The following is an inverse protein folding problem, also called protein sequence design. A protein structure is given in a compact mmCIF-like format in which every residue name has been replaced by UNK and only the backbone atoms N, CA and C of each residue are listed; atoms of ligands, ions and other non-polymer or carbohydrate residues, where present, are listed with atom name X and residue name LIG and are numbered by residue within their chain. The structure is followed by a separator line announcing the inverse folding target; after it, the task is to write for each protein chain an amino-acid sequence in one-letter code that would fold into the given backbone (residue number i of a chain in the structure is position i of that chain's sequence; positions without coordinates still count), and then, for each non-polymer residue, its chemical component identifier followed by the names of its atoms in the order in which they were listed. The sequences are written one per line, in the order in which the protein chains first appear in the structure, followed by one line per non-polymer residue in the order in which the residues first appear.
data_IF_151114919139
#
_entry.id   IF_151114919139
#
_cell.length_a   1.000
_cell.length_b   1.000
_cell.length_c   1.000
_cell.angle_alpha   90.00
_cell.angle_beta   90.00
_cell.angle_gamma   90.00
#
_symmetry.space_group_name_H-M   'P 1'
#
loop_
_entity.id
_entity.type
_entity.pdbx_description
1 polymer ?
#
# COMPACT_ATOMS: atom_id res chain seq x y z
N UNK A 1 -19.99 -40.45 -3.24
CA UNK A 1 -19.48 -40.89 -2.00
C UNK A 1 -20.01 -40.25 -1.05
N UNK A 2 -19.97 -41.31 0.05
CA UNK A 2 -21.05 -40.88 1.55
C UNK A 2 -20.23 -40.22 2.11
N UNK A 3 -20.68 -38.66 2.51
CA UNK A 3 -19.74 -38.32 3.60
C UNK A 3 -19.05 -38.67 4.58
N UNK A 4 -19.29 -39.68 5.30
CA UNK A 4 -19.14 -40.84 6.31
C UNK A 4 -17.75 -41.74 5.94
N UNK A 5 -17.31 -41.94 5.17
CA UNK A 5 -16.13 -42.65 4.54
C UNK A 5 -15.45 -42.07 5.29
N UNK A 6 -14.40 -43.32 5.89
CA UNK A 6 -13.58 -42.81 6.48
C UNK A 6 -11.79 -43.19 5.15
N UNK A 7 -11.18 -41.99 5.28
CA UNK A 7 -9.95 -41.95 4.67
C UNK A 7 -8.74 -41.70 5.55
N UNK A 8 -7.27 -41.85 5.15
CA UNK A 8 -6.26 -42.00 5.83
C UNK A 8 -5.87 -40.87 5.29
N UNK A 9 -4.86 -39.68 6.16
CA UNK A 9 -4.20 -38.99 5.24
C UNK A 9 -2.74 -38.94 5.32
N UNK A 10 -2.64 -39.04 4.14
CA UNK A 10 -1.00 -39.29 3.99
C UNK A 10 0.02 -39.06 4.31
N UNK A 11 -0.16 -37.87 5.31
CA UNK A 11 0.81 -36.73 6.01
C UNK A 11 0.74 -37.10 7.46
N UNK A 12 -0.31 -37.52 7.97
CA UNK A 12 -0.55 -37.26 9.60
C UNK A 12 -0.92 -38.77 9.84
N UNK A 13 -1.38 -39.82 8.90
CA UNK A 13 -1.29 -41.12 9.16
C UNK A 13 -2.74 -41.27 9.89
N UNK A 14 -3.29 -40.09 10.00
CA UNK A 14 -4.76 -40.69 10.70
C UNK A 14 -6.09 -40.22 9.91
N UNK A 15 -7.13 -41.62 10.44
CA UNK A 15 -8.37 -41.49 9.74
C UNK A 15 -9.32 -40.44 9.64
N UNK A 16 -9.69 -40.00 9.06
CA UNK A 16 -10.38 -38.74 8.74
C UNK A 16 -11.67 -39.04 8.20
N UNK A 17 -12.46 -38.27 8.10
CA UNK A 17 -14.18 -38.03 6.95
C UNK A 17 -13.62 -37.87 5.70
N UNK A 18 -14.14 -37.70 4.76
CA UNK A 18 -14.49 -37.11 3.50
C UNK A 18 -14.31 -36.06 3.15
N UNK A 19 -15.41 -35.19 3.80
CA UNK A 19 -15.37 -34.20 4.47
C UNK A 19 -14.00 -33.14 4.70
N UNK A 20 -13.04 -33.74 5.41
CA UNK A 20 -11.69 -33.15 6.01
C UNK A 20 -10.63 -33.23 4.69
N UNK A 21 -11.04 -33.58 3.66
CA UNK A 21 -10.40 -33.59 2.68
C UNK A 21 -10.81 -32.53 1.25
N UNK A 22 -9.85 -31.78 0.57
CA UNK A 22 -10.13 -30.79 -0.67
C UNK A 22 -10.57 -32.37 -1.74
N UNK A 23 -11.68 -31.60 -2.63
CA UNK A 23 -11.98 -32.19 -3.55
C UNK A 23 -11.13 -31.68 -4.87
N UNK A 24 -10.86 -32.54 -6.13
CA UNK A 24 -10.44 -32.05 -7.22
C UNK A 24 -11.36 -31.90 -8.38
N UNK A 25 -11.09 -31.00 -9.18
CA UNK A 25 -12.59 -30.47 -10.04
C UNK A 25 -12.99 -31.78 -10.91
N UNK A 26 -12.06 -32.77 -11.13
CA UNK A 26 -12.38 -34.29 -11.25
C UNK A 26 -13.46 -35.31 -10.56
N UNK A 27 -13.51 -34.24 -9.07
CA UNK A 27 -14.49 -35.30 -8.41
C UNK A 27 -13.63 -36.22 -7.00
N UNK A 28 -12.27 -36.40 -7.80
CA UNK A 28 -11.33 -37.16 -6.70
C UNK A 28 -11.10 -36.18 -5.53
N UNK A 29 -10.40 -36.49 -4.50
CA UNK A 29 -10.28 -36.52 -3.23
C UNK A 29 -8.21 -36.19 -3.17
N UNK A 30 -8.56 -35.31 -2.16
CA UNK A 30 -6.69 -34.56 -2.21
C UNK A 30 -6.31 -35.63 -1.11
N UNK A 31 -5.13 -36.33 -1.17
CA UNK A 31 -4.11 -37.12 -0.51
C UNK A 31 -4.08 -36.85 1.31
N UNK A 32 -4.35 -35.75 1.35
CA UNK A 32 -3.49 -34.95 2.18
C UNK A 32 -4.67 -34.21 3.04
N UNK A 33 -5.03 -34.50 4.42
CA UNK A 33 -6.17 -33.38 4.86
C UNK A 33 -6.29 -32.03 4.74
N UNK A 34 -7.00 -31.40 4.84
CA UNK A 34 -7.72 -30.06 4.92
C UNK A 34 -6.61 -29.02 6.41
N UNK A 35 -6.64 -29.73 7.23
CA UNK A 35 -5.03 -29.66 8.00
C UNK A 35 -3.87 -29.51 7.80
N UNK A 36 -3.39 -30.85 7.52
CA UNK A 36 -2.22 -31.01 6.69
C UNK A 36 -1.96 -29.88 5.74
N UNK A 37 -2.55 -29.80 4.79
CA UNK A 37 -2.18 -29.11 4.10
C UNK A 37 -2.69 -27.79 4.18
N UNK A 38 -3.62 -27.06 5.19
CA UNK A 38 -3.62 -25.38 5.45
C UNK A 38 -1.96 -25.53 6.16
N UNK A 39 -1.50 -26.23 7.18
CA UNK A 39 -0.05 -26.60 7.69
C UNK A 39 0.85 -26.14 6.48
N UNK A 40 0.69 -26.81 5.64
CA UNK A 40 1.93 -27.20 4.71
C UNK A 40 2.31 -25.65 4.09
N UNK A 41 0.69 -25.17 3.64
CA UNK A 41 0.69 -24.20 3.05
C UNK A 41 1.06 -22.71 3.53
N UNK A 42 0.49 -22.97 5.38
CA UNK A 42 1.23 -21.92 5.77
C UNK A 42 2.73 -21.69 6.16
N UNK A 43 3.78 -23.16 6.25
CA UNK A 43 5.03 -23.41 6.02
C UNK A 43 5.83 -22.55 5.20
N UNK A 44 4.74 -22.97 4.05
CA UNK A 44 5.55 -22.55 2.53
C UNK A 44 5.61 -21.12 2.53
N UNK A 45 4.55 -20.14 2.96
CA UNK A 45 4.32 -19.08 3.25
C UNK A 45 5.20 -18.09 4.09
N UNK A 46 6.10 -19.30 5.26
CA UNK A 46 6.78 -18.06 6.43
C UNK A 46 7.86 -18.86 5.44
N UNK A 47 8.02 -19.79 4.74
CA UNK A 47 9.92 -19.80 4.52
C UNK A 47 9.32 -19.12 3.38
N UNK A 48 8.74 -18.41 2.17
CA UNK A 48 8.84 -17.42 1.55
C UNK A 48 9.04 -16.23 1.37
N UNK A 49 8.26 -15.81 2.65
CA UNK A 49 8.63 -14.44 3.29
C UNK A 49 10.05 -14.41 4.11
N UNK A 50 10.36 -15.36 4.89
CA UNK A 50 11.97 -15.37 5.47
C UNK A 50 13.11 -15.67 4.10
N UNK A 51 12.71 -16.15 3.11
CA UNK A 51 13.72 -15.81 1.64
C UNK A 51 13.51 -14.55 0.92
N UNK A 52 12.30 -13.67 1.45
CA UNK A 52 12.22 -12.39 0.84
C UNK A 52 12.81 -11.85 1.59
N UNK A 53 12.94 -11.56 3.25
CA UNK A 53 13.78 -10.40 3.78
C UNK A 53 15.19 -10.59 3.59
N UNK A 54 15.87 -11.75 3.45
CA UNK A 54 17.06 -12.06 3.43
C UNK A 54 17.56 -12.00 2.18
N UNK A 55 16.73 -11.41 1.27
CA UNK A 55 16.52 -11.41 -0.41
C UNK A 55 17.25 -9.51 -0.09
N UNK A 56 16.07 -8.85 0.57
CA UNK A 56 16.32 -7.41 0.41
C UNK A 56 17.37 -7.12 0.84
N UNK A 57 17.83 -8.11 2.41
CA UNK A 57 19.32 -7.13 3.03
C UNK A 57 20.11 -7.65 2.09
N UNK A 58 20.39 -8.89 1.37
CA UNK A 58 21.28 -9.06 -0.10
C UNK A 58 21.36 -8.40 -0.91
N UNK A 59 20.45 -7.83 -1.20
CA UNK A 59 20.01 -6.63 -2.26
C UNK A 59 20.15 -5.04 -1.77
N UNK A 60 21.03 -4.86 -0.66
CA UNK A 60 21.51 -3.84 0.10
C UNK A 60 20.33 -2.92 0.46
N UNK A 61 18.71 -3.51 0.17
CA UNK A 61 17.92 -2.68 0.30
C UNK A 61 17.30 -2.62 1.87
N UNK A 62 17.67 -3.06 2.85
CA UNK A 62 17.82 -2.97 4.23
C UNK A 62 19.07 -3.27 5.06
N UNK A 63 18.93 -3.17 6.53
CA UNK A 63 20.11 -3.28 7.16
C UNK A 63 19.41 -4.61 7.88
N UNK A 64 20.54 -5.53 8.55
CA UNK A 64 20.49 -6.88 9.21
C UNK A 64 19.44 -7.06 10.19
N UNK A 65 19.45 -5.98 11.00
CA UNK A 65 18.87 -5.90 12.19
C UNK A 65 17.06 -5.24 11.95
N UNK A 66 16.84 -4.89 10.26
CA UNK A 66 15.58 -4.64 9.46
C UNK A 66 15.28 -5.86 9.47
N UNK A 67 15.46 -7.30 8.72
CA UNK A 67 15.12 -8.39 8.46
C UNK A 67 13.74 -8.42 8.78
N UNK A 68 13.50 -8.96 9.82
CA UNK A 68 12.06 -9.42 10.81
C UNK A 68 10.97 -8.48 10.68
N UNK A 69 11.28 -6.55 10.32
CA UNK A 69 10.80 -5.71 9.74
C UNK A 69 10.13 -6.19 8.28
N UNK A 70 11.03 -6.75 7.24
CA UNK A 70 10.56 -7.15 5.78
C UNK A 70 9.99 -8.13 5.73
N UNK A 71 9.92 -9.12 6.37
CA UNK A 71 9.44 -10.48 6.69
C UNK A 71 8.42 -10.13 7.16
N UNK A 72 7.82 -9.28 7.85
CA UNK A 72 6.12 -8.51 8.17
C UNK A 72 6.11 -8.11 6.71
N UNK A 73 6.77 -7.28 6.24
CA UNK A 73 5.80 -6.14 4.95
C UNK A 73 5.61 -7.03 3.91
N UNK A 74 6.38 -8.29 3.47
CA UNK A 74 6.02 -9.32 2.67
C UNK A 74 4.89 -9.96 3.04
N UNK A 75 4.64 -10.21 4.36
CA UNK A 75 3.46 -10.93 4.49
C UNK A 75 2.27 -9.89 4.63
N UNK A 76 2.28 -8.67 4.37
CA UNK A 76 1.22 -7.79 4.57
C UNK A 76 1.08 -7.57 2.71
N UNK A 77 2.42 -7.37 1.81
CA UNK A 77 1.87 -7.15 0.91
C UNK A 77 1.44 -8.21 0.09
N UNK A 78 1.40 -9.61 0.68
CA UNK A 78 1.32 -11.03 0.07
C UNK A 78 -0.26 -10.66 0.41
N UNK A 79 -0.90 -9.85 1.58
CA UNK A 79 -1.98 -10.73 1.95
C UNK A 79 -3.23 -9.47 0.94
N UNK A 80 -2.63 -8.27 0.70
CA UNK A 80 -3.44 -7.19 -0.23
C UNK A 80 -3.30 -7.66 -1.81
N UNK A 81 -2.39 -8.57 -2.48
CA UNK A 81 -2.28 -9.10 -3.65
C UNK A 81 -3.64 -10.46 -3.50
N UNK A 82 -3.14 -11.13 -2.42
CA UNK A 82 -4.47 -12.24 -2.51
C UNK A 82 -5.79 -11.82 -2.62
N UNK A 83 -6.21 -10.38 -1.34
CA UNK A 83 -7.51 -10.20 -1.20
C UNK A 83 -8.17 -9.75 -2.33
N UNK A 84 -7.15 -8.81 -3.06
CA UNK A 84 -7.67 -8.07 -4.55
C UNK A 84 -7.98 -9.52 -5.25
N UNK A 85 -7.03 -10.00 -5.73
CA UNK A 85 -7.11 -11.36 -6.58
C UNK A 85 -8.33 -11.94 -6.69
N UNK A 86 -8.51 -12.36 -5.39
CA UNK A 86 -9.94 -12.93 -4.88
C UNK A 86 -10.99 -12.34 -4.22
N UNK A 87 -11.41 -11.29 -4.37
CA UNK A 87 -12.43 -10.45 -3.74
C UNK A 87 -12.53 -10.52 -2.90
N UNK A 88 -11.99 -10.57 -1.66
CA UNK A 88 -11.78 -10.85 -0.90
C UNK A 88 -12.65 -10.04 0.43
N UNK A 89 -13.99 -9.93 0.95
CA UNK A 89 -14.68 -9.12 1.63
C UNK A 89 -14.63 -7.49 1.27
N UNK A 90 -14.10 -6.65 2.12
CA UNK A 90 -14.00 -4.96 1.47
C UNK A 90 -12.82 -4.74 -0.02
N UNK A 91 -12.39 -5.98 -0.49
CA UNK A 91 -10.90 -5.55 -1.73
C UNK A 91 -11.98 -6.20 -2.88
N UNK A 92 -13.73 -6.65 -3.17
CA UNK A 92 -14.06 -6.47 -4.39
C UNK A 92 -13.59 -5.61 -5.38
N UNK A 93 -13.26 -6.04 -6.54
CA UNK A 93 -13.41 -4.83 -7.35
C UNK A 93 -12.13 -4.26 -7.41
N UNK A 94 -11.10 -4.35 -6.26
CA UNK A 94 -10.05 -3.05 -6.05
C UNK A 94 -8.86 -4.02 -7.02
N UNK A 95 -8.23 -3.07 -7.76
CA UNK A 95 -7.10 -3.43 -8.36
C UNK A 95 -5.95 -3.66 -7.46
N UNK A 96 -4.65 -4.47 -7.74
CA UNK A 96 -3.85 -4.36 -7.58
C UNK A 96 -2.87 -4.48 -8.46
N UNK A 97 -1.62 -3.81 -8.66
CA UNK A 97 -0.67 -3.22 -9.28
C UNK A 97 0.01 -4.06 -10.02
N UNK A 98 0.40 -4.97 -8.35
CA UNK A 98 1.32 -5.91 -8.39
C UNK A 98 0.65 -7.08 -8.14
N UNK A 99 1.30 -8.42 -9.08
CA UNK A 99 1.29 -9.65 -9.16
C UNK A 99 2.02 -10.54 -8.30
N UNK A 100 3.16 -9.65 -7.75
CA UNK A 100 4.30 -10.93 -7.21
C UNK A 100 4.53 -9.61 -5.95
N UNK A 101 4.48 -10.46 -4.72
CA UNK A 101 4.79 -9.18 -3.20
C UNK A 101 6.05 -9.18 -3.55
N UNK A 102 7.19 -9.56 -3.53
CA UNK A 102 8.82 -9.00 -3.43
C UNK A 102 8.22 -7.78 -3.75
N UNK A 103 8.23 -7.41 -5.37
CA UNK A 103 8.37 -6.54 -6.41
C UNK A 103 7.36 -5.57 -5.61
N UNK A 104 6.23 -5.28 -4.85
CA UNK A 104 5.72 -4.70 -4.08
C UNK A 104 6.13 -4.20 -2.98
N UNK A 105 6.76 -5.44 -1.90
CA UNK A 105 7.65 -4.82 -0.96
C UNK A 105 8.84 -4.20 -1.39
N UNK A 106 9.22 -4.48 -2.46
CA UNK A 106 10.74 -3.43 -2.98
C UNK A 106 10.60 -1.95 -3.72
N UNK A 107 9.13 -2.12 -3.92
CA UNK A 107 8.60 -0.88 -4.47
C UNK A 107 8.94 0.05 -2.98
N UNK A 108 8.44 -0.56 -1.98
CA UNK A 108 7.62 0.06 -0.83
C UNK A 108 9.63 0.77 -0.36
N UNK A 109 10.28 -0.28 -0.47
CA UNK A 109 11.99 -0.10 0.07
C UNK A 109 12.64 0.92 -0.71
N UNK A 110 12.34 1.13 -1.76
CA UNK A 110 13.42 1.89 -2.41
C UNK A 110 12.68 2.87 -3.44
N UNK A 111 11.79 3.36 -3.10
CA UNK A 111 10.49 4.49 -3.61
C UNK A 111 10.67 5.37 -2.24
N UNK A 112 11.93 6.51 -2.41
CA UNK A 112 12.31 7.31 -1.57
C UNK A 112 12.07 8.58 -2.36
N UNK A 113 11.07 9.88 -2.29
CA UNK A 113 11.10 11.36 -2.83
C UNK A 113 10.00 10.89 -4.05
N UNK A 114 9.16 10.05 -4.34
CA UNK A 114 8.16 10.13 -5.21
C UNK A 114 7.33 11.55 -4.94
N UNK A 115 7.56 12.77 -3.83
CA UNK A 115 6.45 13.63 -4.14
C UNK A 115 5.39 13.90 -3.45
N UNK A 116 5.09 12.37 -2.72
CA UNK A 116 3.93 11.87 -2.23
C UNK A 116 4.61 11.87 -1.10
N UNK A 117 4.22 12.61 -0.11
CA UNK A 117 4.13 12.61 1.43
C UNK A 117 4.35 11.46 2.18
N UNK A 118 3.07 10.60 2.15
CA UNK A 118 2.73 9.19 2.58
C UNK A 118 3.54 8.63 1.86
N UNK A 119 4.07 8.36 0.87
CA UNK A 119 4.69 7.45 0.16
C UNK A 119 6.69 7.30 0.74
N UNK A 120 6.56 8.78 1.13
CA UNK A 120 8.13 9.13 1.06
C UNK A 120 8.77 8.55 2.32
N UNK A 121 8.25 7.99 2.77
CA UNK A 121 8.44 7.32 4.22
C UNK A 121 8.15 6.22 4.84
N UNK A 122 7.11 5.43 3.46
CA UNK A 122 6.34 4.51 3.84
C UNK A 122 7.09 3.54 4.57
N UNK A 123 8.48 2.92 4.61
CA UNK A 123 9.47 2.02 5.30
C UNK A 123 9.51 2.70 6.90
N UNK A 124 9.77 3.94 6.75
CA UNK A 124 10.00 4.24 8.39
C UNK A 124 8.97 4.37 9.03
N UNK A 125 7.57 4.63 8.46
CA UNK A 125 6.52 5.21 8.94
C UNK A 125 6.37 3.02 9.36
N UNK A 126 6.71 2.09 8.55
CA UNK A 126 6.18 0.66 8.58
C UNK A 126 6.58 0.21 10.46
N UNK A 127 8.20 0.33 9.80
CA UNK A 127 9.73 0.14 11.10
C UNK A 127 8.68 0.96 12.27
N UNK A 128 8.15 1.84 12.12
CA UNK A 128 7.55 2.49 13.46
C UNK A 128 6.88 1.82 14.23
N UNK A 129 5.49 1.68 13.35
CA UNK A 129 4.78 0.89 13.64
C UNK A 129 4.62 -0.28 14.20
N UNK A 130 5.36 -1.33 13.68
CA UNK A 130 6.08 -2.51 14.06
C UNK A 130 6.62 -2.39 15.26
N UNK A 131 7.42 -1.50 15.61
CA UNK A 131 8.18 -0.98 16.58
C UNK A 131 7.44 -0.95 18.14
N UNK A 132 5.97 -0.16 17.45
CA UNK A 132 4.70 -0.03 18.41
C UNK A 132 4.33 -1.43 19.17
N UNK A 133 3.96 -2.46 18.10
CA UNK A 133 3.59 -3.35 18.25
C UNK A 133 4.30 -4.41 19.23
N UNK A 134 5.22 -4.54 18.60
CA UNK A 134 6.77 -5.41 19.41
C UNK A 134 6.55 -4.64 21.15
N UNK A 135 6.38 -3.64 21.27
CA UNK A 135 6.53 -3.28 22.49
C UNK A 135 4.69 -2.81 23.26
N UNK A 136 3.75 -3.19 22.59
CA UNK A 136 2.31 -3.29 23.11
C UNK A 136 1.88 -4.73 23.58
N UNK A 137 2.58 -5.24 22.51
CA UNK A 137 1.94 -6.80 22.21
C UNK A 137 0.18 -6.83 21.55
N UNK A 138 0.26 -5.75 21.49
CA UNK A 138 -1.94 -5.69 21.30
C UNK A 138 -1.62 -5.68 19.37
N UNK A 139 -2.36 -6.92 18.98
CA UNK A 139 -2.45 -7.36 18.02
C UNK A 139 -3.04 -6.08 17.34
N UNK A 140 -4.06 -5.18 17.87
CA UNK A 140 -4.41 -3.78 17.36
C UNK A 140 -3.62 -2.98 16.70
N UNK A 141 -2.60 -2.64 17.26
CA UNK A 141 -1.66 -2.48 16.70
C UNK A 141 -0.63 -3.06 15.55
N UNK A 142 -0.58 -4.43 15.18
CA UNK A 142 -0.24 -4.70 14.17
C UNK A 142 0.32 -3.71 13.17
N UNK A 143 1.00 -3.71 12.37
CA UNK A 143 1.19 -2.90 11.14
C UNK A 143 0.50 -4.05 10.00
N UNK A 144 -0.53 -3.10 9.27
CA UNK A 144 -1.07 -3.24 8.11
C UNK A 144 -0.74 -2.69 6.77
N UNK A 145 -0.74 -3.14 5.65
CA UNK A 145 -0.81 -1.97 4.46
C UNK A 145 -2.11 -2.06 4.38
N UNK A 146 -2.62 -1.01 3.94
CA UNK A 146 -3.82 -0.46 3.07
C UNK A 146 -3.63 0.54 2.11
N UNK A 147 -4.64 0.70 1.09
CA UNK A 147 -5.05 1.57 0.10
C UNK A 147 -5.27 2.97 0.80
N UNK A 148 -4.65 4.08 0.07
CA UNK A 148 -5.00 5.79 1.06
C UNK A 148 -6.35 5.58 1.02
N UNK A 149 -6.76 5.69 -0.40
CA UNK A 149 -8.17 5.51 -0.87
C UNK A 149 -9.56 4.27 -1.30
N UNK A 150 -10.82 4.60 -0.34
CA UNK A 150 -11.39 3.30 -0.40
C UNK A 150 -12.02 3.41 -1.66
N UNK A 151 -11.75 4.16 -2.81
CA UNK A 151 -12.68 4.34 -4.31
C UNK A 151 -12.37 3.70 -4.88
N UNK A 152 -12.98 2.64 -5.19
CA UNK A 152 -13.16 1.24 -6.44
C UNK A 152 -11.91 1.40 -7.43
N UNK A 153 -11.91 2.62 -8.48
CA UNK A 153 -11.42 3.01 -9.25
C UNK A 153 -10.35 3.31 -8.59
N UNK A 154 -9.73 3.21 -7.84
CA UNK A 154 -8.30 3.09 -7.40
C UNK A 154 -7.59 2.43 -6.57
N UNK A 155 -7.11 1.15 -7.45
CA UNK A 155 -6.16 0.19 -6.44
C UNK A 155 -5.25 0.44 -6.26
N UNK A 156 -4.38 -0.74 -5.37
CA UNK A 156 -3.13 -0.44 -4.48
C UNK A 156 -2.37 -0.55 -5.45
N UNK A 157 -1.31 0.78 -5.63
CA UNK A 157 -0.44 1.00 -6.84
C UNK A 157 0.82 2.20 -5.71
N UNK A 158 1.42 2.47 -6.62
CA UNK A 158 2.44 3.16 -6.14
C UNK A 158 2.25 4.41 -5.69
N UNK A 159 2.19 5.42 -4.55
CA UNK A 159 1.42 6.34 -4.06
C UNK A 159 -0.12 6.18 -3.86
N UNK A 160 -0.59 5.54 -3.53
CA UNK A 160 -1.86 5.17 -3.33
C UNK A 160 -1.36 3.89 -1.95
N UNK A 161 -0.85 3.55 -1.29
CA UNK A 161 -0.55 2.62 -0.60
C UNK A 161 -0.09 3.41 0.82
N UNK A 162 -0.63 2.98 2.26
CA UNK A 162 0.06 3.74 3.66
C UNK A 162 0.35 2.38 4.41
N UNK A 163 0.73 2.77 5.59
CA UNK A 163 0.85 1.75 6.60
C UNK A 163 -0.09 2.07 7.91
N UNK A 164 -1.08 1.40 8.49
CA UNK A 164 -2.12 1.72 9.27
C UNK A 164 -1.93 0.68 10.63
N UNK A 165 -2.13 0.71 11.87
CA UNK A 165 -2.82 -0.70 12.52
C UNK A 165 -3.96 -1.01 12.12
N UNK A 166 -3.63 -2.48 12.71
CA UNK A 166 -5.15 -3.79 12.39
C UNK A 166 -6.40 -2.74 12.95
N UNK A 167 -6.35 -1.86 14.17
CA UNK A 167 -7.58 -1.22 14.61
C UNK A 167 -7.37 -0.14 13.59
N UNK A 168 -6.74 0.83 12.63
CA UNK A 168 -7.02 1.49 12.51
C UNK A 168 -7.63 1.11 10.55
N UNK A 169 -6.76 0.01 10.24
CA UNK A 169 -7.15 -0.35 9.13
C UNK A 169 -8.67 -0.71 9.14
N UNK A 170 -9.55 -1.50 10.33
CA UNK A 170 -10.58 -2.30 9.98
C UNK A 170 -11.48 -0.98 10.54
N UNK A 171 -10.98 0.53 11.08
CA UNK A 171 -11.88 1.26 11.60
C UNK A 171 -11.99 2.37 10.27
N UNK A 172 -10.92 2.24 9.49
CA UNK A 172 -10.71 3.01 8.20
C UNK A 172 -11.26 2.78 7.63
N UNK A 173 -11.57 1.75 7.18
CA UNK A 173 -12.98 1.42 5.74
C UNK A 173 -13.75 2.26 5.73
N UNK A 174 -14.05 3.40 6.68
CA UNK A 174 -14.44 4.27 6.19
C UNK A 174 -13.84 5.71 5.70
N UNK A 175 -13.83 6.23 5.01
CA UNK A 175 -13.51 7.43 4.17
C UNK A 175 -12.24 8.32 5.00
N UNK A 176 -11.42 7.90 4.20
CA UNK A 176 -9.96 8.60 4.51
C UNK A 176 -10.14 9.75 3.19
N UNK A 177 -9.93 10.79 3.55
CA UNK A 177 -10.09 12.13 2.07
C UNK A 177 -8.98 12.60 2.52
N UNK A 178 -7.54 12.46 1.65
CA UNK A 178 -6.74 13.12 1.57
C UNK A 178 -6.62 14.22 1.31
N UNK A 179 -6.09 15.80 1.98
CA UNK A 179 -5.93 17.02 1.57
C UNK A 179 -4.18 16.92 1.26
N UNK A 180 -3.63 17.59 0.48
CA UNK A 180 -2.91 18.42 0.14
C UNK A 180 -3.01 19.68 0.49
N UNK A 181 -2.10 20.36 1.18
CA UNK A 181 -2.34 22.04 1.64
C UNK A 181 -0.77 22.49 0.81
N UNK A 182 -0.98 23.20 0.17
CA UNK A 182 0.34 24.05 -0.45
C UNK A 182 0.00 25.49 0.08
N UNK A 183 1.24 25.66 0.87
CA UNK A 183 1.18 27.29 1.68
C UNK A 183 2.37 28.07 0.71
N UNK A 184 1.93 29.66 0.43
CA UNK A 184 2.43 30.04 -0.05
C UNK A 184 2.66 31.84 0.52
N UNK A 185 3.43 32.20 0.76
CA UNK A 185 3.77 33.71 0.85
C UNK A 185 4.50 34.56 -0.18
N UNK A 186 3.64 35.51 -0.54
CA UNK A 186 4.87 36.83 -1.76
C UNK A 186 4.06 35.55 -2.76
N UNK A 187 3.18 35.07 -2.90
CA UNK A 187 3.76 33.91 -4.47
C UNK A 187 4.31 33.08 -4.41
N UNK A 188 5.38 32.82 -3.54
CA UNK A 188 6.22 31.62 -3.52
C UNK A 188 5.81 30.76 -2.22
N UNK A 189 5.88 29.27 -3.09
CA UNK A 189 6.06 28.35 -2.27
C UNK A 189 6.77 27.86 -1.04
N UNK A 190 6.17 28.18 0.52
CA UNK A 190 6.80 28.34 1.55
C UNK A 190 6.70 26.74 1.91
N UNK A 191 5.68 26.35 2.12
CA UNK A 191 5.63 24.87 3.16
C UNK A 191 4.14 24.26 1.79
N UNK A 192 4.84 22.48 1.94
CA UNK A 192 3.62 21.87 1.55
C UNK A 192 3.21 20.40 2.20
N UNK A 193 2.38 20.29 2.88
CA UNK A 193 1.94 18.93 3.23
C UNK A 193 0.75 18.45 3.07
N UNK A 194 0.70 16.93 3.74
CA UNK A 194 -0.36 16.27 3.12
C UNK A 194 -1.03 15.45 4.24
N UNK A 195 -2.02 15.11 4.45
CA UNK A 195 -2.33 14.97 5.57
C UNK A 195 -4.16 14.15 4.99
N UNK A 196 -3.71 12.52 5.58
CA UNK A 196 -4.76 11.38 5.55
C UNK A 196 -5.89 11.96 6.23
N UNK A 197 -5.85 12.62 6.86
CA UNK A 197 -7.49 13.47 7.94
C UNK A 197 -7.46 14.92 7.63
N UNK A 198 -8.92 15.47 7.35
CA UNK A 198 -8.99 16.37 7.58
C UNK A 198 -9.12 17.21 9.24
N UNK A 199 -9.53 17.01 10.13
CA UNK A 199 -8.96 16.82 11.38
C UNK A 199 -7.59 17.61 11.52
N UNK A 200 -6.61 16.57 11.38
CA UNK A 200 -5.12 16.83 11.58
C UNK A 200 -4.13 18.01 10.30
N UNK A 201 -5.09 18.42 8.87
CA UNK A 201 -4.76 19.42 8.36
C UNK A 201 -5.48 20.62 8.76
N UNK A 202 -6.89 20.74 9.78
CA UNK A 202 -7.64 21.35 10.24
C UNK A 202 -5.94 22.24 11.53
N UNK A 203 -5.81 20.92 12.62
CA UNK A 203 -4.67 21.12 13.48
C UNK A 203 -3.83 21.81 13.01
N UNK A 204 -3.04 21.23 12.01
CA UNK A 204 -1.68 22.00 11.34
C UNK A 204 -1.66 23.19 11.04
N UNK A 205 -2.91 23.58 10.20
CA UNK A 205 -3.31 24.86 9.70
C UNK A 205 -3.50 25.63 10.86
N UNK A 206 -3.90 25.47 12.21
CA UNK A 206 -4.64 26.55 13.47
C UNK A 206 -3.27 26.74 13.77
N UNK A 207 -1.55 26.31 13.68
CA UNK A 207 -0.61 25.71 14.68
C UNK A 207 0.25 26.99 13.48
N UNK A 208 0.07 27.18 12.09
CA UNK A 208 0.79 27.55 10.93
C UNK A 208 0.28 28.77 10.85
N UNK A 209 -0.57 29.17 11.14
CA UNK A 209 -1.52 30.54 10.80
C UNK A 209 -1.73 31.05 12.51
N UNK A 210 -1.53 30.75 13.33
CA UNK A 210 -1.71 30.91 14.92
C UNK A 210 -3.75 31.07 15.09
N UNK A 211 -4.00 29.98 14.74
CA UNK A 211 -5.76 30.29 14.67
C UNK A 211 -6.55 31.46 13.92
N UNK A 212 -5.37 32.16 12.91
CA UNK A 212 -6.05 33.48 12.38
C UNK A 212 -7.37 32.66 10.85
N UNK A 213 -7.16 31.47 10.87
CA UNK A 213 -8.16 31.32 9.69
C UNK A 213 -9.25 30.91 9.90
N UNK A 214 -10.47 30.20 8.83
CA UNK A 214 -12.11 30.49 9.30
C UNK A 214 -12.09 28.54 7.75
N UNK A 215 -12.00 27.86 9.32
CA UNK A 215 -12.02 26.04 8.30
C UNK A 215 -13.20 26.06 7.79
N UNK A 216 -14.71 27.03 7.98
CA UNK A 216 -15.61 27.60 7.18
C UNK A 216 -15.42 27.47 5.75
N UNK A 217 -14.64 28.32 5.65
CA UNK A 217 -14.14 29.23 3.90
C UNK A 217 -13.33 28.42 3.42
N UNK A 218 -12.71 27.45 4.10
CA UNK A 218 -11.50 26.85 3.66
C UNK A 218 -12.15 25.65 2.91
N UNK A 219 -12.94 24.85 4.15
CA UNK A 219 -13.79 23.59 3.19
C UNK A 219 -14.32 23.97 1.92
N UNK A 220 -15.16 25.35 1.86
CA UNK A 220 -15.50 25.53 0.26
C UNK A 220 -14.65 25.99 -0.61
N UNK A 221 -13.56 25.95 -0.78
CA UNK A 221 -12.78 26.93 -1.48
C UNK A 221 -11.21 25.30 -2.02
N UNK A 222 -11.70 23.72 -1.44
CA UNK A 222 -11.26 22.28 -1.47
C UNK A 222 -10.97 22.50 -3.40
N UNK A 223 -9.96 22.29 -3.67
CA UNK A 223 -9.90 22.51 -5.49
C UNK A 223 -10.69 23.36 -6.10
N UNK A 224 -11.13 24.60 -5.36
CA UNK A 224 -11.32 25.85 -6.40
C UNK A 224 -10.10 27.22 -6.31
N UNK A 225 -8.78 26.65 -5.94
CA UNK A 225 -7.85 27.30 -6.09
C UNK A 225 -6.97 28.38 -5.36
N UNK A 226 -6.38 29.29 -5.11
CA UNK A 226 -5.67 30.09 -4.16
C UNK A 226 -6.79 30.54 -3.06
N UNK A 227 -6.56 30.97 -1.81
CA UNK A 227 -7.20 31.33 -0.99
C UNK A 227 -6.19 32.43 -0.35
N UNK A 228 -6.30 33.74 -0.33
CA UNK A 228 -5.62 34.47 0.26
C UNK A 228 -6.09 34.63 1.94
N UNK A 229 -5.26 34.41 2.93
CA UNK A 229 -5.77 34.97 4.16
C UNK A 229 -4.78 35.63 4.67
N UNK A 230 -4.76 36.76 4.78
CA UNK A 230 -3.64 37.79 5.59
C UNK A 230 -2.02 37.68 4.71
N UNK A 231 -1.60 37.84 5.35
CA UNK A 231 -0.33 37.08 4.13
C UNK A 231 0.40 36.03 3.98
N UNK A 232 -0.38 35.08 3.76
CA UNK A 232 -0.50 33.83 3.14
C UNK A 232 -1.63 33.86 2.36
N UNK A 233 -1.33 32.71 1.29
CA UNK A 233 -2.22 32.06 0.27
C UNK A 233 -2.23 30.74 0.51
N UNK A 234 -3.31 29.64 0.35
CA UNK A 234 -3.30 28.26 0.26
C UNK A 234 -3.98 27.58 -1.33
N UNK A 235 -3.70 26.50 -1.00
CA UNK A 235 -4.48 25.62 -2.04
C UNK A 235 -4.39 24.29 -1.22
N UNK A 236 -5.90 24.29 -1.59
CA UNK A 236 -6.29 22.95 -0.85
C UNK A 236 -6.73 22.25 -1.69
N UNK A 237 -6.17 20.85 -1.90
CA UNK A 237 -6.49 19.38 -3.25
C UNK A 237 -6.90 18.76 -2.65
N UNK A 238 -8.14 18.34 -2.82
CA UNK A 238 -9.17 17.21 -2.29
C UNK A 238 -7.80 16.18 -3.14
N UNK A 239 -8.00 14.36 -2.73
CA UNK A 239 -7.51 13.62 -3.44
C UNK A 239 -7.83 12.91 -5.03
N UNK A 240 -9.06 13.83 -5.38
CA UNK A 240 -9.83 13.85 -6.89
C UNK A 240 -8.90 14.57 -7.73
N UNK A 241 -8.39 15.37 -7.24
CA UNK A 241 -6.85 17.49 -7.53
C UNK A 241 -5.66 16.21 -7.83
N UNK A 242 -5.80 15.86 -6.79
CA UNK A 242 -3.93 15.26 -6.11
C UNK A 242 -3.99 14.04 -7.37
N UNK A 243 -4.68 13.33 -7.28
CA UNK A 243 -4.58 11.97 -8.59
C UNK A 243 -4.53 12.27 -10.22
N UNK A 244 -5.37 13.44 -10.16
CA UNK A 244 -5.40 13.79 -11.42
C UNK A 244 -3.80 14.33 -11.70
N UNK A 245 -3.72 15.57 -11.04
CA UNK A 245 -2.11 15.93 -11.10
C UNK A 245 -1.38 14.52 -11.63
N UNK A 246 -1.42 13.43 -10.36
CA UNK A 246 -0.31 12.42 -10.86
C UNK A 246 -0.19 11.90 -12.05
N UNK A 247 -1.58 11.51 -12.37
CA UNK A 247 -1.69 10.52 -13.63
C UNK A 247 -1.23 11.17 -14.30
N UNK A 248 -1.30 12.96 -14.57
CA UNK A 248 -0.93 13.83 -15.88
C UNK A 248 0.48 13.49 -15.59
N UNK A 249 1.30 13.42 -14.27
CA UNK A 249 3.14 13.34 -14.56
C UNK A 249 3.14 12.00 -14.56
N UNK A 250 2.79 10.97 -14.09
CA UNK A 250 3.22 9.50 -14.85
C UNK A 250 2.74 9.33 -16.55
N UNK A 251 1.55 10.38 -16.90
CA UNK A 251 1.40 9.93 -18.33
C UNK A 251 2.95 11.05 -19.34
N UNK A 252 2.77 12.27 -18.42
CA UNK A 252 3.85 13.10 -19.00
C UNK A 252 5.48 12.14 -18.95
N UNK A 253 5.73 11.90 -17.87
CA UNK A 253 6.72 10.91 -17.62
C UNK A 253 6.97 9.53 -18.55
N UNK A 254 5.78 9.29 -18.73
CA UNK A 254 5.74 7.83 -19.53
C UNK A 254 6.11 8.60 -21.20
N UNK A 255 5.37 9.68 -21.95
CA UNK A 255 5.55 10.28 -22.59
C UNK A 255 6.93 10.53 -23.07
N UNK A 256 7.91 11.23 -22.13
CA UNK A 256 9.14 11.71 -22.17
C UNK A 256 10.00 10.63 -22.16
N UNK A 257 9.24 9.72 -21.59
CA UNK A 257 10.53 7.93 -21.86
C UNK A 257 10.48 7.93 -23.43
N UNK A 258 9.14 7.92 -23.40
CA UNK A 258 8.64 7.49 -25.05
C UNK A 258 9.04 8.42 -25.84
N UNK A 259 9.36 9.48 -25.79
CA UNK A 259 10.23 10.59 -26.68
C UNK A 259 11.72 10.40 -26.84
N UNK A 260 12.34 10.13 -25.62
CA UNK A 260 13.77 9.80 -25.59
C UNK A 260 14.13 8.69 -26.04
N UNK A 261 13.33 7.57 -26.15
CA UNK A 261 13.44 6.02 -26.59
C UNK A 261 13.31 6.01 -28.38
N UNK A 262 12.44 7.17 -28.80
CA UNK A 262 12.27 7.29 -30.15
C UNK A 262 13.43 7.92 -30.97
N UNK A 263 14.12 9.06 -29.83
CA UNK A 263 14.97 10.15 -30.40
C UNK A 263 16.75 9.21 -30.50
N UNK A 264 16.51 7.97 -29.27
CA UNK A 264 17.72 7.37 -29.27
C UNK A 264 17.80 6.10 -30.96
N UNK A 265 16.67 6.15 -30.74
CA UNK A 265 16.59 5.22 -32.20
C UNK A 265 16.96 5.83 -33.28
N UNK A 266 16.05 7.26 -33.58
CA UNK A 266 16.71 8.35 -34.68
C UNK A 266 18.16 8.35 -34.72
N UNK A 267 19.11 8.54 -33.82
CA UNK A 267 20.63 8.72 -33.32
C UNK A 267 21.40 7.36 -34.05
N UNK A 268 20.61 6.26 -33.33
CA UNK A 268 21.40 5.23 -34.03
C UNK A 268 21.35 5.14 -35.51
N UNK A 269 20.79 5.78 -36.23
CA UNK A 269 20.63 5.76 -37.66
C UNK A 269 21.17 6.37 -38.64
N UNK A 270 22.54 7.25 -37.92
CA UNK A 270 23.24 8.02 -38.78
C UNK A 270 24.41 8.19 -38.53
N UNK A 271 25.66 6.75 -37.98
CA UNK A 271 26.46 6.26 -38.06
C UNK A 271 27.03 4.88 -38.16
N UNK A 272 26.80 5.13 -39.85
CA UNK A 272 27.27 4.32 -40.86
C UNK A 272 26.89 4.79 -42.31
N UNK A 273 28.03 5.59 -42.60
CA UNK A 273 27.96 5.79 -43.97
C UNK A 273 29.86 6.52 -44.36
#
# INVERSE_FOLDING_TARGET
MSKNELKICIKCNRSKTVAEFYVYPNGSLYKVCKECHKARVKANSEKEAIEAGHRAYKEGLIKYEEIEDAIDLYKSCRSRIHSCKYGIGIYQNVDCAWDDPYEFMKDILTKRNTGISFWDNLWDVWKEQRRIYLITGDENEKPELDRVFAHLGIGYQVGTVQCLSDWLNREDGKKVTPIRIRLYKENELVNERHFAYIDKAKKWLESETNHKYSWKKIKNNIDRGRISFHEFEFEIHSLDYIMREYRRELVFSKLSKCRLRKNDKRLKFRWSA
#
